data_IF_662545735953
#
_entry.id   IF_662545735953
#
_cell.length_a   1.000
_cell.length_b   1.000
_cell.length_c   1.000
_cell.angle_alpha   90.00
_cell.angle_beta   90.00
_cell.angle_gamma   90.00
#
_symmetry.space_group_name_H-M   'P 1'
#
loop_
_entity.id
_entity.type
_entity.pdbx_description
1 polymer ?
#
# COMPACT_ATOMS: atom_id res chain seq x y z
N UNK A 1 -36.58 -50.44 1.06
CA UNK A 1 -36.53 -50.62 2.30
C UNK A 1 -35.77 -49.16 2.80
N UNK A 2 -36.63 -48.23 3.03
CA UNK A 2 -36.38 -46.53 2.96
C UNK A 2 -35.65 -46.56 4.46
N UNK A 3 -34.74 -45.48 4.39
CA UNK A 3 -33.81 -44.92 5.35
C UNK A 3 -34.55 -43.94 5.89
N UNK A 4 -34.80 -44.22 7.39
CA UNK A 4 -35.13 -43.02 8.17
C UNK A 4 -33.60 -42.75 8.98
N UNK A 5 -33.10 -41.51 8.71
CA UNK A 5 -32.05 -40.81 9.70
C UNK A 5 -33.39 -39.70 10.83
N UNK A 6 -33.25 -40.05 11.69
CA UNK A 6 -33.76 -39.43 12.89
C UNK A 6 -32.49 -37.94 12.81
N UNK A 7 -33.40 -36.81 12.76
CA UNK A 7 -33.04 -35.47 13.00
C UNK A 7 -33.32 -35.09 14.37
N UNK A 8 -32.16 -35.07 14.87
CA UNK A 8 -32.06 -34.47 16.34
C UNK A 8 -31.93 -32.98 16.38
N UNK A 9 -32.68 -32.66 17.02
CA UNK A 9 -32.44 -31.10 17.66
C UNK A 9 -32.06 -30.71 18.70
N UNK A 10 -30.98 -30.36 18.66
CA UNK A 10 -30.21 -29.34 20.11
C UNK A 10 -30.24 -28.26 19.66
N UNK A 11 -31.53 -27.55 20.31
CA UNK A 11 -30.94 -25.94 20.85
C UNK A 11 -30.20 -25.40 22.12
N UNK A 12 -28.98 -24.50 21.54
CA UNK A 12 -28.10 -24.42 22.27
C UNK A 12 -27.66 -22.88 22.20
N UNK A 13 -28.16 -22.12 23.06
CA UNK A 13 -27.86 -20.78 23.99
C UNK A 13 -26.71 -19.79 23.03
N UNK A 14 -27.28 -18.56 22.76
CA UNK A 14 -26.21 -17.17 22.76
C UNK A 14 -25.61 -16.83 23.61
N UNK A 15 -24.42 -17.50 23.45
CA UNK A 15 -23.19 -16.65 23.67
C UNK A 15 -22.65 -15.92 23.11
N UNK A 16 -22.72 -14.33 22.98
CA UNK A 16 -22.84 -13.39 22.10
C UNK A 16 -20.72 -13.57 22.31
N UNK A 17 -20.21 -13.93 21.15
CA UNK A 17 -19.32 -13.47 20.13
C UNK A 17 -19.02 -12.75 19.52
N UNK A 18 -19.06 -11.41 19.10
CA UNK A 18 -18.63 -10.68 18.22
C UNK A 18 -17.45 -10.80 17.69
N UNK A 19 -17.04 -11.72 17.22
CA UNK A 19 -16.26 -12.29 15.93
C UNK A 19 -16.46 -10.98 14.81
N UNK A 20 -15.94 -10.19 14.89
CA UNK A 20 -15.49 -9.16 13.42
C UNK A 20 -15.09 -9.84 12.80
N UNK A 21 -16.11 -9.89 11.46
CA UNK A 21 -15.95 -10.52 10.65
C UNK A 21 -14.52 -10.64 9.60
N UNK A 22 -15.14 -12.27 9.16
CA UNK A 22 -14.18 -12.87 8.29
C UNK A 22 -14.17 -11.76 7.21
N UNK A 23 -13.09 -11.43 6.60
CA UNK A 23 -12.65 -11.02 5.04
C UNK A 23 -13.30 -11.89 4.45
N UNK A 24 -14.14 -11.59 3.39
CA UNK A 24 -14.29 -13.02 1.85
C UNK A 24 -13.38 -12.37 1.06
N UNK A 25 -12.57 -13.63 1.27
CA UNK A 25 -11.31 -13.49 -0.25
C UNK A 25 -12.73 -13.89 -1.00
N UNK A 26 -12.72 -13.09 -2.37
CA UNK A 26 -13.51 -13.63 -3.63
C UNK A 26 -12.44 -14.10 -4.35
N UNK A 27 -11.86 -15.25 -4.37
CA UNK A 27 -11.09 -16.15 -5.86
C UNK A 27 -11.90 -15.63 -6.87
N UNK A 28 -10.94 -14.84 -7.90
CA UNK A 28 -11.49 -14.79 -9.19
C UNK A 28 -10.18 -16.24 -9.79
N UNK A 29 -11.32 -17.08 -10.28
CA UNK A 29 -10.33 -18.01 -10.73
C UNK A 29 -9.33 -17.49 -12.75
N UNK A 30 -8.35 -17.88 -12.13
CA UNK A 30 -7.75 -17.41 -13.24
C UNK A 30 -6.47 -15.94 -13.10
N UNK A 31 -6.15 -15.59 -12.27
CA UNK A 31 -5.36 -14.28 -11.13
C UNK A 31 -4.05 -15.38 -10.83
N UNK A 32 -2.79 -14.68 -10.95
CA UNK A 32 -1.77 -15.55 -10.01
C UNK A 32 -1.48 -14.60 -9.23
N UNK A 33 -2.28 -13.54 -8.33
CA UNK A 33 -2.52 -13.66 -7.15
C UNK A 33 -3.58 -12.57 -6.76
N UNK A 34 -4.42 -12.62 -5.87
CA UNK A 34 -5.68 -12.05 -4.85
C UNK A 34 -4.81 -10.94 -4.30
N UNK A 35 -5.84 -9.88 -4.46
CA UNK A 35 -6.06 -8.58 -3.45
C UNK A 35 -6.35 -9.44 -2.20
N UNK A 36 -5.69 -8.81 -0.60
CA UNK A 36 -5.98 -9.57 0.36
C UNK A 36 -6.40 -8.33 1.46
N UNK A 37 -5.87 -7.02 0.94
CA UNK A 37 -6.37 -5.96 2.08
C UNK A 37 -5.77 -4.54 1.27
N UNK A 38 -6.38 -3.70 1.95
CA UNK A 38 -6.41 -2.45 1.75
C UNK A 38 -5.69 -1.38 2.63
N UNK A 39 -5.20 -0.77 2.91
CA UNK A 39 -4.55 0.09 3.96
C UNK A 39 -4.70 1.42 3.74
N UNK A 40 -5.14 2.22 4.51
CA UNK A 40 -5.30 4.11 4.82
C UNK A 40 -3.74 4.24 5.45
N UNK A 41 -2.63 4.61 4.70
CA UNK A 41 -1.57 5.75 5.78
C UNK A 41 -1.56 7.21 5.36
N UNK A 42 -1.40 7.92 6.63
CA UNK A 42 -0.92 8.99 6.54
C UNK A 42 0.70 9.27 7.06
N UNK A 43 1.11 9.86 6.27
CA UNK A 43 2.41 10.35 6.62
C UNK A 43 2.49 11.64 7.75
N UNK A 44 3.67 11.09 8.26
CA UNK A 44 4.09 11.60 9.56
C UNK A 44 5.39 12.88 8.89
N UNK A 45 5.26 13.77 9.16
CA UNK A 45 5.84 15.35 7.90
C UNK A 45 6.99 15.17 8.73
N UNK A 46 6.75 15.08 10.04
CA UNK A 46 8.35 15.12 11.21
C UNK A 46 9.20 14.19 10.89
N UNK A 47 8.68 13.19 10.81
CA UNK A 47 9.29 11.86 9.96
C UNK A 47 9.85 11.48 9.00
N UNK A 48 9.77 12.60 8.31
CA UNK A 48 9.55 12.27 6.51
C UNK A 48 10.25 13.32 5.88
N UNK A 49 11.32 13.12 4.96
CA UNK A 49 12.30 14.49 4.34
C UNK A 49 12.36 13.71 3.03
N UNK A 50 13.27 14.52 2.18
CA UNK A 50 13.64 14.38 0.70
C UNK A 50 14.62 15.41 0.42
N UNK A 51 15.83 14.81 0.10
CA UNK A 51 16.93 15.50 -0.27
C UNK A 51 16.83 15.39 -1.90
N UNK A 52 17.66 16.52 -2.51
CA UNK A 52 17.59 16.55 -3.94
C UNK A 52 19.00 16.32 -4.21
N UNK A 53 19.70 15.57 -4.91
CA UNK A 53 21.03 15.21 -5.61
C UNK A 53 20.58 15.57 -6.54
N UNK A 54 21.29 16.75 -7.47
CA UNK A 54 21.66 17.25 -8.39
C UNK A 54 22.59 16.49 -9.59
N UNK A 55 22.40 16.06 -11.06
CA UNK A 55 23.38 15.47 -11.75
C UNK A 55 24.40 16.42 -11.92
N UNK A 56 24.89 17.40 -12.16
CA UNK A 56 25.98 18.19 -12.01
C UNK A 56 25.61 19.27 -11.13
N UNK A 57 26.85 20.32 -10.96
CA UNK A 57 26.59 21.91 -10.48
C UNK A 57 26.94 22.45 -11.43
N UNK A 58 26.08 23.46 -11.92
CA UNK A 58 26.68 24.62 -12.64
C UNK A 58 26.95 25.76 -11.78
N UNK A 59 28.50 26.29 -12.04
CA UNK A 59 28.62 27.05 -11.16
C UNK A 59 28.61 28.48 -12.23
N UNK A 60 28.45 29.63 -11.59
CA UNK A 60 28.81 31.02 -12.14
C UNK A 60 29.59 31.14 -12.77
N UNK A 61 30.22 31.36 -14.16
CA UNK A 61 31.36 32.66 -14.40
C UNK A 61 31.80 33.25 -13.40
N UNK A 62 31.45 33.81 -12.15
CA UNK A 62 32.18 34.78 -11.09
C UNK A 62 32.54 33.95 -10.32
N UNK A 63 32.14 32.33 -10.19
CA UNK A 63 32.45 31.27 -8.70
C UNK A 63 31.31 31.65 -8.57
N UNK A 64 29.90 32.23 -8.28
CA UNK A 64 29.30 31.79 -7.04
C UNK A 64 28.55 30.31 -6.84
N UNK A 65 28.24 29.82 -5.90
CA UNK A 65 27.77 28.24 -6.12
C UNK A 65 26.62 28.88 -6.42
N UNK A 66 25.44 27.79 -7.28
CA UNK A 66 24.17 27.53 -7.78
C UNK A 66 23.42 27.94 -6.53
N UNK A 67 22.10 29.02 -6.61
CA UNK A 67 20.71 29.02 -5.80
C UNK A 67 20.32 27.81 -5.59
N UNK A 68 20.38 26.86 -5.82
CA UNK A 68 19.49 25.49 -5.97
C UNK A 68 19.13 24.97 -4.65
N UNK A 69 17.89 25.11 -3.71
CA UNK A 69 17.51 24.76 -2.69
C UNK A 69 17.83 22.91 -2.83
N UNK A 70 18.64 22.35 -1.84
CA UNK A 70 18.92 20.68 -2.15
C UNK A 70 17.63 20.15 -0.90
N UNK A 71 17.37 20.83 -0.46
CA UNK A 71 16.67 20.20 1.03
C UNK A 71 17.39 20.56 2.64
N UNK A 72 16.46 19.59 3.26
CA UNK A 72 15.79 18.81 3.41
C UNK A 72 14.42 19.21 2.91
N UNK A 73 13.68 18.58 2.38
CA UNK A 73 12.47 19.02 2.00
C UNK A 73 11.25 17.85 2.78
N UNK A 74 10.23 18.94 3.50
CA UNK A 74 9.23 17.69 4.63
C UNK A 74 8.12 17.36 3.30
N UNK A 75 8.20 15.92 3.68
CA UNK A 75 7.09 15.03 2.89
C UNK A 75 6.05 14.97 3.67
N UNK A 76 4.83 15.41 2.82
CA UNK A 76 3.21 15.38 3.54
C UNK A 76 2.51 14.56 2.85
N UNK A 77 1.46 13.97 3.08
CA UNK A 77 0.12 13.62 2.51
C UNK A 77 -0.49 12.48 2.58
N UNK A 78 -0.76 11.53 2.10
CA UNK A 78 -1.68 10.16 2.25
C UNK A 78 -1.44 9.26 0.59
N UNK A 79 -1.72 7.98 1.17
CA UNK A 79 -1.29 6.59 0.37
C UNK A 79 -2.56 5.68 1.00
N UNK A 80 -2.68 4.66 -0.31
CA UNK A 80 -3.33 3.46 0.50
C UNK A 80 -2.30 2.14 -0.48
N UNK A 81 -1.92 0.92 0.96
CA UNK A 81 -1.51 0.33 0.18
C UNK A 81 -2.38 -1.22 -0.04
N UNK A 82 -2.20 -1.57 -1.09
CA UNK A 82 -2.69 -2.87 -1.49
C UNK A 82 -1.95 -3.85 -1.53
N UNK A 83 -2.67 -5.32 -0.39
CA UNK A 83 -1.72 -6.65 -0.73
C UNK A 83 -2.15 -7.48 -1.38
N UNK A 84 -1.50 -7.92 -1.91
CA UNK A 84 -1.46 -8.79 -3.11
C UNK A 84 -0.87 -10.36 -2.48
N UNK A 85 -1.72 -11.65 -2.66
CA UNK A 85 -1.15 -13.15 -2.25
C UNK A 85 -1.18 -13.72 -3.30
N UNK A 86 -0.05 -14.53 -4.01
CA UNK A 86 0.19 -15.42 -4.80
C UNK A 86 -1.19 -16.72 -4.96
N UNK A 87 -1.34 -16.86 -5.72
CA UNK A 87 -2.32 -18.26 -5.97
C UNK A 87 -1.60 -19.17 -6.55
N UNK A 88 -0.11 -19.87 -6.79
CA UNK A 88 0.49 -20.46 -7.29
C UNK A 88 0.59 -21.89 -6.11
N UNK A 89 0.06 -22.69 -6.17
CA UNK A 89 0.30 -23.68 -6.07
C UNK A 89 1.52 -24.22 -5.45
N UNK A 90 2.20 -24.85 -4.79
CA UNK A 90 3.68 -24.56 -3.76
C UNK A 90 3.96 -26.66 -4.77
N UNK A 91 3.64 -27.02 -5.75
CA UNK A 91 3.46 -28.45 -6.18
C UNK A 91 3.89 -28.20 -7.68
N UNK A 92 5.40 -27.31 -7.47
CA UNK A 92 6.27 -27.92 -8.85
C UNK A 92 7.49 -26.84 -8.30
N UNK A 93 8.48 -27.64 -7.95
CA UNK A 93 9.71 -26.92 -7.79
C UNK A 93 9.99 -25.70 -8.04
N UNK A 94 10.64 -24.73 -7.26
CA UNK A 94 10.58 -23.40 -7.58
C UNK A 94 11.51 -23.24 -8.39
N UNK A 95 11.46 -22.79 -9.47
CA UNK A 95 12.51 -22.31 -10.64
C UNK A 95 12.95 -21.26 -9.94
N UNK A 96 13.89 -20.58 -9.53
CA UNK A 96 14.36 -19.64 -8.25
C UNK A 96 13.42 -19.12 -7.33
N UNK A 97 13.72 -19.10 -6.07
CA UNK A 97 12.90 -19.07 -5.13
C UNK A 97 12.39 -18.17 -4.83
N UNK A 98 11.00 -17.34 -5.59
CA UNK A 98 10.33 -16.54 -5.31
C UNK A 98 9.25 -16.37 -4.30
N UNK A 99 9.50 -14.73 -4.02
CA UNK A 99 8.66 -14.68 -2.53
C UNK A 99 7.36 -14.20 -3.39
N UNK A 100 5.99 -14.16 -2.60
CA UNK A 100 5.22 -14.85 -3.62
C UNK A 100 4.00 -13.26 -3.86
N UNK A 101 4.19 -12.75 -2.60
CA UNK A 101 3.47 -11.59 -2.28
C UNK A 101 3.77 -9.96 -2.13
N UNK A 102 2.95 -9.21 -2.95
CA UNK A 102 3.34 -7.75 -3.40
C UNK A 102 2.43 -7.20 -2.73
N UNK A 103 2.61 -6.05 -2.94
CA UNK A 103 2.34 -4.42 -2.23
C UNK A 103 2.39 -3.43 -3.74
N UNK A 104 0.89 -2.63 -3.82
CA UNK A 104 0.89 -1.57 -4.25
C UNK A 104 0.47 -0.65 -3.71
N UNK A 105 1.27 0.90 -3.81
CA UNK A 105 0.93 2.06 -3.26
C UNK A 105 0.02 2.42 -4.44
N UNK A 106 -1.49 2.77 -3.71
CA UNK A 106 -2.43 3.29 -4.69
C UNK A 106 -2.72 4.98 -4.30
N UNK A 107 -3.73 5.07 -4.94
CA UNK A 107 -4.24 6.99 -4.43
C UNK A 107 -3.16 7.87 -3.35
N UNK A 108 -2.15 7.85 -4.01
CA UNK A 108 -1.17 8.62 -3.58
C UNK A 108 -1.47 10.23 -4.11
N UNK A 109 -1.62 10.72 -2.83
CA UNK A 109 -1.34 12.26 -2.56
C UNK A 109 -0.61 12.59 -1.55
N UNK A 110 0.91 13.23 -2.37
CA UNK A 110 2.22 12.86 -1.53
C UNK A 110 2.60 14.47 -2.10
N UNK A 111 3.32 15.16 -1.39
CA UNK A 111 3.44 16.76 -1.54
C UNK A 111 5.01 16.77 -1.19
N UNK A 112 5.70 17.46 -1.71
CA UNK A 112 6.97 17.77 -1.37
C UNK A 112 7.64 18.90 -1.14
N UNK A 113 7.13 19.61 -0.02
CA UNK A 113 7.04 21.33 0.19
C UNK A 113 8.28 21.29 0.12
N UNK A 114 8.13 22.97 -1.09
CA UNK A 114 9.17 23.88 -1.29
C UNK A 114 10.31 23.02 -1.93
N UNK A 115 9.97 21.96 -2.57
CA UNK A 115 10.60 21.38 -3.74
C UNK A 115 10.37 22.02 -5.13
N UNK A 116 11.40 22.03 -5.96
CA UNK A 116 12.08 22.67 -6.98
C UNK A 116 11.44 21.65 -8.29
N UNK A 117 11.76 20.51 -8.27
CA UNK A 117 11.54 19.27 -9.30
C UNK A 117 10.33 18.58 -8.64
N UNK A 118 9.42 18.09 -9.50
CA UNK A 118 8.47 17.07 -9.33
C UNK A 118 8.74 16.06 -8.52
N UNK A 119 7.98 15.46 -7.33
CA UNK A 119 8.32 13.84 -6.55
C UNK A 119 7.29 13.35 -7.31
N UNK A 120 8.17 12.22 -7.83
CA UNK A 120 6.50 10.98 -8.39
C UNK A 120 7.21 9.77 -7.69
N UNK A 121 6.08 9.90 -6.48
CA UNK A 121 5.82 8.24 -5.58
C UNK A 121 5.73 7.43 -6.02
N UNK A 122 5.95 5.85 -5.76
CA UNK A 122 6.42 5.03 -6.43
C UNK A 122 4.43 4.54 -6.36
N UNK A 123 4.38 4.07 -7.65
CA UNK A 123 3.00 3.92 -7.80
C UNK A 123 3.37 2.07 -8.83
N UNK A 124 4.27 1.58 -8.41
CA UNK A 124 4.01 0.04 -9.32
C UNK A 124 4.33 -1.17 -7.48
N UNK A 125 4.37 -2.46 -8.54
CA UNK A 125 4.24 -3.25 -7.70
C UNK A 125 5.57 -3.67 -6.86
N UNK A 126 5.43 -3.55 -5.65
CA UNK A 126 7.01 -4.28 -4.99
C UNK A 126 6.68 -5.60 -3.92
N UNK A 127 8.15 -6.09 -4.25
CA UNK A 127 7.73 -7.24 -3.25
C UNK A 127 7.96 -7.28 -2.43
N UNK A 128 7.31 -8.27 -1.59
CA UNK A 128 7.57 -8.69 -0.27
C UNK A 128 9.11 -9.27 -0.39
N UNK A 129 9.81 -9.26 0.99
CA UNK A 129 10.72 -10.28 1.28
C UNK A 129 10.53 -10.99 2.18
N UNK A 130 9.85 -10.58 3.23
CA UNK A 130 9.35 -11.40 4.25
C UNK A 130 7.81 -10.67 4.91
N UNK A 131 7.28 -10.98 5.81
CA UNK A 131 5.89 -10.64 5.78
C UNK A 131 5.72 -8.90 6.16
N UNK A 132 7.13 -8.39 6.44
CA UNK A 132 6.67 -6.86 6.67
C UNK A 132 7.76 -6.00 6.07
N UNK A 133 8.67 -6.97 5.26
CA UNK A 133 9.76 -5.94 4.57
C UNK A 133 9.35 -5.99 2.93
N UNK A 134 9.63 -4.86 2.32
CA UNK A 134 9.15 -4.68 0.87
C UNK A 134 10.90 -4.18 0.01
N UNK A 135 10.21 -4.29 -0.91
CA UNK A 135 10.97 -3.56 -1.86
C UNK A 135 10.90 -3.68 -3.04
N UNK A 136 11.21 -2.46 -4.36
CA UNK A 136 10.75 -2.40 -5.70
C UNK A 136 11.84 -3.37 -6.37
N UNK A 137 11.10 -4.22 -7.33
CA UNK A 137 11.13 -4.94 -8.27
C UNK A 137 12.05 -4.87 -8.87
N UNK A 138 13.37 -5.38 -8.90
CA UNK A 138 14.04 -5.39 -10.13
C UNK A 138 14.02 -5.42 -11.91
N UNK A 139 13.88 -4.85 -12.75
CA UNK A 139 13.49 -4.74 -13.88
C UNK A 139 14.21 -5.88 -14.44
N UNK A 140 14.99 -6.87 -14.14
CA UNK A 140 15.65 -7.77 -15.21
C UNK A 140 15.09 -9.09 -14.40
N UNK A 141 13.66 -9.18 -13.64
CA UNK A 141 13.24 -10.03 -13.01
C UNK A 141 11.66 -10.51 -14.56
N UNK A 142 11.38 -9.58 -15.20
CA UNK A 142 10.32 -9.64 -15.53
C UNK A 142 8.99 -8.95 -14.91
N UNK A 143 8.39 -8.29 -15.38
CA UNK A 143 7.21 -7.83 -14.19
C UNK A 143 5.82 -8.85 -14.34
N UNK A 144 6.05 -10.02 -13.14
CA UNK A 144 5.19 -10.53 -12.96
C UNK A 144 3.70 -9.84 -12.31
N UNK A 145 3.12 -9.27 -13.15
CA UNK A 145 1.62 -8.41 -12.81
C UNK A 145 0.35 -9.34 -12.31
N UNK A 146 -0.24 -8.72 -11.48
CA UNK A 146 -1.66 -9.13 -11.31
C UNK A 146 -2.28 -8.63 -12.90
N UNK A 147 -3.48 -9.88 -13.34
CA UNK A 147 -3.85 -9.34 -14.61
C UNK A 147 -4.85 -7.96 -14.27
N UNK A 148 -4.86 -6.95 -15.55
CA UNK A 148 -5.80 -5.62 -15.94
C UNK A 148 -4.23 -4.53 -15.21
N UNK A 149 -2.99 -5.02 -14.65
CA UNK A 149 -2.02 -4.29 -14.58
C UNK A 149 -1.24 -3.73 -15.80
N UNK A 150 -0.61 -2.85 -15.42
CA UNK A 150 0.33 -2.53 -16.50
C UNK A 150 1.76 -3.25 -15.94
N UNK A 151 2.38 -3.87 -16.76
CA UNK A 151 3.66 -4.63 -16.72
C UNK A 151 4.96 -3.97 -16.09
N UNK A 152 4.71 -2.95 -15.38
CA UNK A 152 5.93 -1.95 -15.23
C UNK A 152 6.10 -1.61 -13.89
N UNK A 153 7.42 -2.79 -13.15
CA UNK A 153 8.38 -3.15 -12.34
C UNK A 153 9.25 -1.69 -12.23
N UNK A 154 9.48 -1.01 -12.84
CA UNK A 154 10.58 0.54 -12.91
C UNK A 154 9.70 1.50 -12.85
N UNK A 155 10.35 2.50 -12.04
CA UNK A 155 9.52 3.75 -12.66
C UNK A 155 10.42 4.39 -13.61
N UNK A 156 10.23 4.68 -14.69
CA UNK A 156 11.29 5.84 -15.39
C UNK A 156 11.73 6.99 -14.77
N UNK A 157 12.56 7.34 -15.28
CA UNK A 157 13.72 7.46 -16.18
C UNK A 157 14.76 6.00 -16.01
N UNK A 158 15.02 5.75 -17.40
CA UNK A 158 16.63 4.58 -17.41
C UNK A 158 17.56 5.51 -17.86
N UNK A 159 18.90 5.41 -17.67
CA UNK A 159 19.23 4.40 -16.40
C UNK A 159 19.31 4.58 -14.93
N UNK A 160 18.44 5.75 -14.44
CA UNK A 160 18.30 5.67 -13.31
C UNK A 160 16.90 5.47 -12.54
N UNK A 161 16.67 3.95 -12.26
CA UNK A 161 15.21 3.80 -11.71
C UNK A 161 15.18 4.22 -10.44
N UNK A 162 14.03 4.53 -10.46
CA UNK A 162 13.74 4.60 -8.56
C UNK A 162 13.54 3.65 -8.18
N UNK A 163 14.07 3.22 -6.89
CA UNK A 163 13.73 2.41 -6.13
C UNK A 163 13.38 2.57 -4.58
N UNK A 164 13.12 1.82 -4.01
CA UNK A 164 12.43 1.58 -2.42
C UNK A 164 12.51 0.53 -2.20
N UNK A 165 12.83 0.66 -0.84
CA UNK A 165 12.62 -0.79 0.14
C UNK A 165 11.84 0.01 1.71
N UNK A 166 11.40 -1.08 2.06
CA UNK A 166 10.79 -0.63 3.58
C UNK A 166 10.44 -1.59 4.47
N UNK A 167 9.90 -1.78 5.99
CA UNK A 167 8.91 -2.00 6.50
C UNK A 167 7.71 -1.41 7.24
N UNK A 168 6.68 -2.43 6.48
CA UNK A 168 5.13 -2.66 6.54
C UNK A 168 4.94 -3.34 8.31
N UNK A 169 4.22 -2.43 9.17
CA UNK A 169 3.75 -3.20 10.04
C UNK A 169 1.98 -3.23 9.74
N UNK A 170 1.10 -3.62 10.82
CA UNK A 170 0.13 -3.36 10.86
C UNK A 170 -0.53 -1.84 10.56
N UNK A 171 0.53 -1.22 11.53
CA UNK A 171 -0.23 0.23 11.61
C UNK A 171 0.42 1.39 11.18
N UNK A 172 1.56 0.95 10.75
CA UNK A 172 3.12 1.98 10.76
C UNK A 172 3.57 1.41 8.91
N UNK A 173 4.45 2.19 8.23
CA UNK A 173 4.92 1.98 7.05
C UNK A 173 6.08 2.83 7.52
N UNK A 174 7.46 2.40 7.11
CA UNK A 174 8.44 2.93 7.15
C UNK A 174 9.56 2.68 5.49
N UNK A 175 9.38 3.92 4.81
CA UNK A 175 9.84 3.10 3.09
C UNK A 175 11.30 4.08 3.46
N UNK A 176 12.81 4.15 2.66
CA UNK A 176 13.51 4.42 2.28
C UNK A 176 13.63 4.22 0.90
N UNK A 177 13.73 5.22 -0.09
CA UNK A 177 14.32 5.36 -1.61
C UNK A 177 15.01 6.56 -2.37
N UNK A 178 14.85 6.16 -3.28
CA UNK A 178 15.16 7.17 -4.55
C UNK A 178 14.40 7.99 -5.51
N UNK A 179 13.51 8.68 -5.68
CA UNK A 179 12.77 9.21 -6.92
C UNK A 179 13.74 9.67 -7.78
N UNK A 180 13.65 9.46 -8.37
CA UNK A 180 14.35 9.83 -10.08
C UNK A 180 13.80 11.12 -10.76
N UNK A 181 14.39 11.99 -11.10
CA UNK A 181 13.96 13.40 -11.53
C UNK A 181 14.48 13.32 -13.40
N UNK A 182 14.87 12.90 -13.24
CA UNK A 182 16.15 12.89 -14.51
C UNK A 182 16.55 11.49 -15.22
N UNK A 183 17.67 11.42 -16.62
CA UNK A 183 18.07 10.34 -16.47
C UNK A 183 19.50 10.71 -16.70
N UNK A 184 20.23 11.66 -15.71
CA UNK A 184 21.29 11.91 -15.71
C UNK A 184 22.22 11.77 -14.18
N UNK A 185 20.92 11.10 -13.50
CA UNK A 185 21.27 10.48 -11.99
C UNK A 185 20.61 11.84 -10.96
N UNK A 186 19.59 12.16 -10.90
CA UNK A 186 19.52 13.38 -10.36
C UNK A 186 18.29 12.75 -10.20
N UNK A 187 17.27 13.50 -8.60
CA UNK A 187 16.58 12.67 -7.99
C UNK A 187 16.62 12.80 -6.44
N UNK A 188 15.34 12.50 -5.71
CA UNK A 188 15.53 13.39 -4.50
C UNK A 188 15.46 11.42 -3.70
N UNK A 189 16.84 11.54 -2.74
CA UNK A 189 16.73 10.33 -1.60
C UNK A 189 15.82 10.53 -0.88
N UNK A 190 14.83 10.07 -0.28
CA UNK A 190 13.63 10.42 0.95
C UNK A 190 13.47 9.38 1.65
N UNK A 191 13.17 9.57 2.83
CA UNK A 191 12.44 8.92 4.11
C UNK A 191 11.11 9.41 4.33
N UNK A 192 10.03 8.35 4.75
CA UNK A 192 9.19 8.14 4.76
C UNK A 192 8.68 7.71 5.98
N UNK A 193 7.82 8.08 7.06
CA UNK A 193 7.21 7.61 8.11
C UNK A 193 5.48 7.64 7.52
N UNK A 194 4.81 6.85 7.56
CA UNK A 194 3.49 7.07 7.77
C UNK A 194 2.66 5.46 9.05
N UNK A 195 1.34 6.48 8.97
CA UNK A 195 0.67 5.55 10.39
C UNK A 195 -0.66 5.31 9.91
N UNK A 196 -1.14 4.45 10.25
CA UNK A 196 -2.86 4.47 9.83
C UNK A 196 -3.43 5.33 10.27
N UNK A 197 -4.44 6.09 10.03
CA UNK A 197 -5.08 7.02 11.05
C UNK A 197 -6.40 6.33 11.02
N UNK A 198 -6.64 5.68 12.76
CA UNK A 198 -8.01 5.41 12.90
C UNK A 198 -9.06 5.97 12.56
N UNK A 199 -9.97 5.57 11.69
CA UNK A 199 -11.05 6.12 11.12
C UNK A 199 -11.56 6.90 12.72
N UNK A 200 -11.93 8.05 12.13
CA UNK A 200 -12.55 8.35 13.69
C UNK A 200 -13.86 8.02 14.57
N UNK A 201 -13.83 7.38 15.76
CA UNK A 201 -14.91 6.79 15.92
C UNK A 201 -16.37 7.33 15.66
N UNK A 202 -16.53 8.36 15.20
CA UNK A 202 -17.62 9.30 15.18
C UNK A 202 -18.06 8.41 13.95
N UNK A 203 -17.52 7.57 12.73
CA UNK A 203 -17.73 7.14 11.48
C UNK A 203 -19.05 5.75 12.40
N UNK A 204 -18.25 5.05 13.59
CA UNK A 204 -18.80 3.80 14.30
C UNK A 204 -20.63 4.80 14.71
N UNK A 205 -20.29 6.11 15.34
CA UNK A 205 -20.92 6.56 15.89
C UNK A 205 -22.40 6.68 14.51
N UNK A 206 -22.24 7.55 13.79
CA UNK A 206 -22.78 7.60 12.89
C UNK A 206 -23.62 6.01 12.37
N UNK A 207 -22.98 5.32 12.18
CA UNK A 207 -23.43 4.10 12.09
C UNK A 207 -24.44 3.13 13.24
N UNK A 208 -23.94 3.34 14.07
CA UNK A 208 -24.91 3.25 15.29
C UNK A 208 -26.27 4.02 15.48
N UNK A 209 -25.96 5.21 15.47
CA UNK A 209 -27.62 6.22 15.23
C UNK A 209 -28.41 6.21 14.47
N UNK A 210 -28.42 5.45 12.81
CA UNK A 210 -28.98 4.98 11.64
C UNK A 210 -29.29 3.61 12.07
N UNK A 211 -28.62 2.48 12.90
CA UNK A 211 -29.22 1.17 13.16
C UNK A 211 -30.57 1.43 13.86
N UNK A 212 -30.59 2.59 15.38
CA UNK A 212 -31.45 2.56 16.08
C UNK A 212 -32.56 3.06 15.65
N UNK A 213 -32.05 4.23 14.51
CA UNK A 213 -32.95 4.85 14.17
C UNK A 213 -34.47 4.33 12.72
N UNK A 214 -33.47 3.42 12.33
CA UNK A 214 -34.04 2.23 11.58
C UNK A 214 -34.92 0.96 12.32
N UNK A 215 -34.65 0.69 13.67
CA UNK A 215 -34.96 -0.30 14.77
C UNK A 215 -36.52 0.51 15.09
N UNK A 216 -36.40 1.91 15.53
CA UNK A 216 -37.74 2.47 16.14
C UNK A 216 -38.56 2.74 15.11
N UNK A 217 -38.16 3.25 13.81
CA UNK A 217 -38.95 3.01 12.46
C UNK A 217 -40.02 1.97 12.78
N UNK A 218 -39.94 0.92 12.83
CA UNK A 218 -40.10 -0.63 11.85
C UNK A 218 -40.72 -1.11 13.45
N UNK A 219 -41.07 -0.54 14.61
CA UNK A 219 -41.84 -0.61 15.45
C UNK A 219 -43.10 0.19 15.88
N UNK A 220 -42.30 1.33 14.97
CA UNK A 220 -44.10 1.93 14.64
C UNK A 220 -45.00 1.99 13.43
N UNK A 221 -44.49 0.58 12.59
CA UNK A 221 -45.41 0.53 11.60
C UNK A 221 -46.07 -0.50 11.71
N UNK A 222 -46.15 -1.58 13.21
CA UNK A 222 -46.46 -2.71 13.28
C UNK A 222 -48.18 -1.96 14.48
N UNK A 223 -47.86 -1.30 14.97
CA UNK A 223 -49.48 -0.53 15.41
C UNK A 223 -50.56 -0.10 14.62
#
# INVERSE_FOLDING_TARGET
MYRFLAISRGIVLLGGMMAIGSAQATVVAGSDFIKTATTHYVINSAGSSATYTPSFIVLGADGSEPSENFGPFSISGSFDVERYQSTASPSATPASGEITDKILFTNANVTLNGAIHSFDFPSFLSAMTSDTAFQSEPGSLGCSVPPGFIPSCVTMPNPNPSSWSGILSNQSISMDGFAAVDNIRAGYTYHIQASVVPLPGAVWLFASVLGLAGIAQRKRRSH
#
